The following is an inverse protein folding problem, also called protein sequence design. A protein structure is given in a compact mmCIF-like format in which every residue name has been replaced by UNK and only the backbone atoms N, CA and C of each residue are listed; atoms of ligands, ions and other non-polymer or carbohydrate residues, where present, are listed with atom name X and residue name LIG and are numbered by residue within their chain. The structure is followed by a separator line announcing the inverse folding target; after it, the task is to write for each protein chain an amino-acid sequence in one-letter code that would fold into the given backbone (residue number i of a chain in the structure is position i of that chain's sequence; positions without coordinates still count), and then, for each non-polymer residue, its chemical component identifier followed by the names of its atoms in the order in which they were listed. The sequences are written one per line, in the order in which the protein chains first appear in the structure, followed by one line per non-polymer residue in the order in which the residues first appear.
data_IF_080440542137
#
_entry.id   IF_080440542137
#
_cell.length_a   1.000
_cell.length_b   1.000
_cell.length_c   1.000
_cell.angle_alpha   90.00
_cell.angle_beta   90.00
_cell.angle_gamma   90.00
#
_symmetry.space_group_name_H-M   'P 1'
#
loop_
_entity.id
_entity.type
_entity.pdbx_description
1 polymer ?
#
# COMPACT_ATOMS: atom_id res chain seq x y z
N UNK A 1 4.65 -10.23 -44.22
CA UNK A 1 5.41 -9.92 -42.68
C UNK A 1 4.60 -9.15 -41.93
N UNK A 2 3.61 -9.41 -40.51
CA UNK A 2 3.29 -8.71 -39.58
C UNK A 2 2.75 -9.32 -38.70
N UNK A 3 3.64 -9.88 -38.12
CA UNK A 3 3.18 -10.85 -36.71
C UNK A 3 3.10 -10.03 -35.23
N UNK A 4 1.31 -9.64 -35.34
CA UNK A 4 1.31 -9.10 -34.02
C UNK A 4 1.37 -9.87 -33.25
N UNK A 5 2.78 -9.36 -32.37
CA UNK A 5 2.87 -10.44 -30.80
C UNK A 5 1.29 -10.23 -29.55
N UNK A 6 0.72 -11.28 -29.52
CA UNK A 6 0.35 -11.10 -28.31
C UNK A 6 0.84 -11.23 -27.11
N UNK A 7 0.61 -9.80 -26.38
CA UNK A 7 1.25 -10.13 -25.04
C UNK A 7 0.84 -11.03 -24.21
N UNK A 8 1.65 -11.79 -24.01
CA UNK A 8 1.73 -12.68 -23.34
C UNK A 8 1.64 -11.95 -21.34
N UNK A 9 0.39 -11.78 -21.25
CA UNK A 9 0.23 -11.40 -19.65
C UNK A 9 0.25 -13.28 -18.80
N UNK A 10 1.47 -13.45 -18.52
CA UNK A 10 1.85 -13.93 -17.81
C UNK A 10 1.57 -13.63 -16.42
N UNK A 11 1.05 -14.15 -15.50
CA UNK A 11 0.22 -13.69 -14.62
C UNK A 11 1.19 -14.23 -13.38
N UNK A 12 2.34 -12.69 -13.09
CA UNK A 12 3.41 -12.48 -12.46
C UNK A 12 2.60 -12.86 -11.03
N UNK A 13 2.94 -13.69 -10.45
CA UNK A 13 2.66 -14.58 -9.25
C UNK A 13 2.90 -13.40 -8.28
N UNK A 14 1.94 -12.68 -7.88
CA UNK A 14 1.79 -11.32 -6.69
C UNK A 14 2.60 -12.25 -5.93
N UNK A 15 3.68 -11.48 -5.23
CA UNK A 15 4.62 -12.03 -3.85
C UNK A 15 3.88 -11.95 -2.86
N UNK A 16 3.06 -11.04 -3.03
CA UNK A 16 2.26 -10.83 -1.41
C UNK A 16 0.41 -10.42 -1.76
N UNK A 17 0.17 -11.03 -1.06
CA UNK A 17 -1.44 -10.51 -1.13
C UNK A 17 -1.73 -9.96 -0.25
N UNK A 18 -2.47 -8.61 -0.71
CA UNK A 18 -2.93 -7.43 0.18
C UNK A 18 -3.56 -7.86 1.44
N UNK A 19 -3.19 -7.11 2.16
CA UNK A 19 -3.44 -7.44 3.78
C UNK A 19 -3.62 -5.90 4.78
N UNK A 20 -5.39 -6.71 5.16
CA UNK A 20 -5.85 -5.54 6.18
C UNK A 20 -5.43 -5.49 7.82
N UNK A 21 -4.74 -4.76 8.20
CA UNK A 21 -4.59 -4.94 9.75
C UNK A 21 -5.29 -3.81 10.65
N UNK A 22 -5.24 -4.39 11.78
CA UNK A 22 -6.30 -3.05 12.80
C UNK A 22 -5.28 -2.39 12.75
N UNK A 23 -5.79 -0.80 13.07
CA UNK A 23 -5.03 0.32 13.41
C UNK A 23 -4.61 0.53 14.59
N UNK A 24 -4.97 -0.48 15.47
CA UNK A 24 -4.23 -0.85 17.01
C UNK A 24 -3.24 -1.48 16.92
N UNK A 25 -3.39 -2.89 16.01
CA UNK A 25 -1.72 -3.86 16.06
C UNK A 25 -1.21 -3.04 15.24
N UNK A 26 -1.27 -2.37 14.10
CA UNK A 26 -0.69 -1.67 13.19
C UNK A 26 0.41 -0.52 13.59
N UNK A 27 -0.50 0.21 14.93
CA UNK A 27 0.68 1.34 15.42
C UNK A 27 0.94 0.70 16.68
N UNK A 28 0.78 -0.53 17.30
CA UNK A 28 1.81 -0.98 18.55
C UNK A 28 3.03 -1.73 17.58
N UNK A 29 3.05 -1.88 16.33
CA UNK A 29 3.87 -2.61 15.62
C UNK A 29 4.91 -1.55 14.77
N UNK A 30 4.90 -0.38 14.58
CA UNK A 30 5.42 0.45 13.45
C UNK A 30 5.34 1.81 14.13
N UNK A 31 4.71 1.62 15.06
CA UNK A 31 4.24 3.24 15.57
C UNK A 31 3.46 4.25 14.87
N UNK A 32 3.20 5.46 14.78
CA UNK A 32 2.40 6.33 14.40
C UNK A 32 3.38 7.04 12.74
N UNK A 33 2.37 6.88 11.95
CA UNK A 33 3.43 7.08 10.41
C UNK A 33 2.33 8.53 10.43
N UNK A 34 3.06 9.67 9.97
CA UNK A 34 2.40 10.93 9.65
C UNK A 34 3.44 11.82 8.79
N UNK A 35 2.44 12.30 8.00
CA UNK A 35 3.22 13.12 6.48
C UNK A 35 3.05 14.46 6.68
N UNK A 36 3.61 15.33 6.90
CA UNK A 36 3.85 16.72 6.92
C UNK A 36 3.27 17.16 5.74
N UNK A 37 2.38 18.46 5.79
CA UNK A 37 0.99 18.99 5.03
C UNK A 37 1.19 20.66 5.27
N UNK A 38 1.08 21.36 3.85
CA UNK A 38 0.68 23.10 4.33
C UNK A 38 0.33 23.41 5.69
N UNK A 39 -0.54 23.20 6.11
CA UNK A 39 -1.32 23.52 7.45
C UNK A 39 -1.51 22.27 8.43
N UNK A 40 -0.72 21.73 8.65
CA UNK A 40 -0.77 20.19 9.29
C UNK A 40 -0.20 19.31 9.23
N UNK A 41 -0.43 18.14 9.91
CA UNK A 41 0.16 16.80 10.05
C UNK A 41 -1.29 15.77 9.03
N UNK A 42 -0.87 14.58 8.08
CA UNK A 42 -2.10 13.94 8.08
C UNK A 42 -1.71 12.49 8.47
N UNK A 43 -2.49 12.11 9.12
CA UNK A 43 -2.39 11.18 10.05
C UNK A 43 -3.40 9.90 9.03
N UNK A 44 -2.79 8.39 9.54
CA UNK A 44 -3.91 7.15 8.99
C UNK A 44 -5.13 7.45 10.34
N UNK A 45 -6.46 8.03 10.18
CA UNK A 45 -7.52 7.74 11.09
C UNK A 45 -8.29 6.67 10.85
N UNK A 46 -9.05 5.65 10.00
CA UNK A 46 -9.55 5.03 10.07
C UNK A 46 -9.43 3.77 10.41
N UNK A 47 -10.07 2.73 10.58
CA UNK A 47 -10.70 1.69 11.58
C UNK A 47 -9.10 0.41 11.33
N UNK A 48 -8.77 0.51 9.75
CA UNK A 48 -7.34 -0.28 9.84
C UNK A 48 -6.80 0.24 8.50
N UNK A 49 -5.42 -0.21 8.33
CA UNK A 49 -4.38 0.11 7.14
C UNK A 49 -4.08 -1.23 6.50
N UNK A 50 -4.37 -1.33 4.78
CA UNK A 50 -4.23 -1.86 3.69
C UNK A 50 -2.95 -1.72 3.58
N UNK A 51 -1.88 -3.06 3.77
CA UNK A 51 -0.65 -3.25 3.78
C UNK A 51 -0.54 -3.75 1.58
N UNK A 52 0.29 -3.42 1.14
CA UNK A 52 -0.02 -3.73 0.06
C UNK A 52 1.23 -3.79 -0.37
N UNK A 53 2.31 -5.04 -1.37
CA UNK A 53 3.58 -5.22 -1.52
C UNK A 53 3.80 -4.75 -3.10
N UNK A 54 4.63 -3.45 -3.63
CA UNK A 54 4.53 -3.01 -4.48
C UNK A 54 5.87 -4.09 -5.36
N UNK A 55 6.10 -4.36 -6.36
CA UNK A 55 7.62 -5.56 -7.19
C UNK A 55 8.17 -4.73 -7.49
N UNK A 56 7.81 -3.25 -8.42
CA UNK A 56 8.75 -2.29 -8.81
C UNK A 56 9.25 -1.86 -8.34
N UNK A 57 9.03 -0.85 -6.97
CA UNK A 57 9.52 -0.20 -5.86
C UNK A 57 10.06 -1.00 -4.87
N UNK A 58 9.36 -2.13 -4.59
CA UNK A 58 10.65 -3.25 -3.77
C UNK A 58 10.06 -2.44 -2.16
N UNK A 59 9.25 -2.33 -2.22
CA UNK A 59 8.45 -1.21 -1.15
C UNK A 59 7.17 -1.70 -0.64
N UNK A 60 6.31 -1.23 0.84
CA UNK A 60 4.80 -1.52 1.32
C UNK A 60 4.45 -0.15 0.92
N UNK A 61 3.24 -0.41 0.37
CA UNK A 61 2.51 0.29 -0.02
C UNK A 61 1.40 0.47 1.29
N UNK A 62 0.77 1.56 1.95
CA UNK A 62 -0.22 1.70 2.57
C UNK A 62 -1.31 2.41 2.19
N UNK A 63 -2.59 2.43 2.68
CA UNK A 63 -3.82 3.13 1.97
C UNK A 63 -4.48 2.45 3.17
N UNK A 64 -5.66 3.80 3.52
CA UNK A 64 -6.13 4.00 4.38
C UNK A 64 -6.75 5.14 3.85
N UNK A 65 -8.08 5.97 5.51
CA UNK A 65 -8.69 6.79 5.52
C UNK A 65 -7.68 7.40 6.49
N UNK A 66 -7.83 9.00 5.71
CA UNK A 66 -6.73 9.68 6.17
C UNK A 66 -7.18 10.49 6.96
N UNK A 67 -6.82 11.42 7.65
CA UNK A 67 -7.47 12.88 8.67
C UNK A 67 -6.23 13.64 9.35
N UNK A 68 -6.53 14.79 9.77
CA UNK A 68 -5.83 16.16 10.79
C UNK A 68 -6.22 15.62 11.78
#
# INVERSE_FOLDING_TARGET
MSSTSRLDSRRQKKPWKQKKIDMTDFENSIDHISASIRYGYLRLTGDGVKVNWDQDEKTFKLSGTYGL
#
